data_IF_223188520123
#
_entry.id   IF_223188520123
#
_cell.length_a   1.000
_cell.length_b   1.000
_cell.length_c   1.000
_cell.angle_alpha   90.00
_cell.angle_beta   90.00
_cell.angle_gamma   90.00
#
_symmetry.space_group_name_H-M   'P 1'
#
loop_
_entity.id
_entity.type
_entity.pdbx_description
1 polymer ?
#
# COMPACT_ATOMS: atom_id res chain seq x y z
N UNK A 1 -4.18 -21.15 11.04
CA UNK A 1 -3.77 -20.00 11.59
C UNK A 1 -4.47 -18.98 11.81
N UNK A 2 -5.00 -18.97 13.35
CA UNK A 2 -6.17 -17.73 13.48
C UNK A 2 -5.67 -17.07 15.30
N UNK A 3 -6.52 -16.29 15.71
CA UNK A 3 -6.81 -16.12 16.86
C UNK A 3 -7.37 -17.31 18.00
N UNK A 4 -6.32 -17.63 19.00
CA UNK A 4 -6.54 -19.25 19.85
C UNK A 4 -8.23 -19.15 20.36
N UNK A 5 -8.66 -17.82 20.77
CA UNK A 5 -10.12 -17.59 20.84
C UNK A 5 -10.97 -18.50 20.28
N UNK A 6 -10.58 -18.25 18.99
CA UNK A 6 -12.00 -18.65 17.88
C UNK A 6 -12.18 -19.92 17.52
N UNK A 7 -11.01 -20.82 18.30
CA UNK A 7 -11.04 -22.27 18.27
C UNK A 7 -12.31 -22.77 18.67
N UNK A 8 -13.22 -22.25 19.60
CA UNK A 8 -14.19 -22.44 19.93
C UNK A 8 -15.43 -22.05 19.49
N UNK A 9 -15.40 -21.38 18.50
CA UNK A 9 -16.33 -20.46 17.54
C UNK A 9 -17.61 -21.39 17.31
N UNK A 10 -17.43 -22.81 16.66
CA UNK A 10 -18.61 -23.41 15.89
C UNK A 10 -19.23 -23.92 17.21
N UNK A 11 -19.05 -23.94 18.64
CA UNK A 11 -19.64 -24.64 19.35
C UNK A 11 -20.28 -23.49 19.97
N UNK A 12 -19.48 -21.85 20.03
CA UNK A 12 -19.83 -20.43 20.53
C UNK A 12 -21.49 -20.31 20.03
N UNK A 13 -21.77 -20.03 18.93
CA UNK A 13 -22.62 -19.39 18.36
C UNK A 13 -24.21 -20.58 18.88
N UNK A 14 -25.22 -19.72 19.33
CA UNK A 14 -26.39 -20.65 19.39
C UNK A 14 -26.86 -21.50 18.80
N UNK A 15 -27.61 -22.80 19.47
CA UNK A 15 -27.84 -23.68 18.82
C UNK A 15 -28.59 -23.64 17.75
N UNK A 16 -29.02 -23.70 16.54
CA UNK A 16 -29.74 -23.47 15.37
C UNK A 16 -29.06 -22.45 14.44
N UNK A 17 -27.61 -22.34 14.51
CA UNK A 17 -27.07 -20.77 13.85
C UNK A 17 -27.04 -21.93 12.29
N UNK A 18 -27.37 -21.41 11.23
CA UNK A 18 -27.11 -21.67 9.83
C UNK A 18 -26.30 -20.64 8.94
N UNK A 19 -26.58 -19.34 9.35
CA UNK A 19 -25.99 -18.48 8.42
C UNK A 19 -25.53 -17.34 9.09
N UNK A 20 -23.89 -16.60 8.81
CA UNK A 20 -23.44 -15.31 9.62
C UNK A 20 -23.22 -14.72 8.44
N UNK A 21 -23.17 -13.21 8.53
CA UNK A 21 -23.06 -12.28 7.15
C UNK A 21 -22.06 -11.20 8.01
N UNK A 22 -21.15 -10.96 7.77
CA UNK A 22 -19.75 -10.37 7.83
C UNK A 22 -19.39 -9.04 7.18
N UNK A 23 -19.25 -8.05 7.55
CA UNK A 23 -18.52 -7.01 6.34
C UNK A 23 -17.08 -6.84 7.22
N UNK A 24 -16.16 -6.11 6.22
CA UNK A 24 -15.02 -5.32 6.26
C UNK A 24 -14.98 -3.84 6.39
N UNK A 25 -14.86 -2.90 6.91
CA UNK A 25 -14.96 -1.41 6.77
C UNK A 25 -13.47 -0.78 7.76
N UNK A 26 -13.46 0.44 7.16
CA UNK A 26 -12.27 1.48 7.59
C UNK A 26 -13.43 2.51 8.30
N UNK A 27 -13.50 2.41 9.66
CA UNK A 27 -14.14 2.93 10.57
C UNK A 27 -13.73 4.58 10.77
N UNK A 28 -12.70 4.87 10.50
CA UNK A 28 -12.35 6.51 11.13
C UNK A 28 -10.78 6.46 10.74
N UNK A 29 -10.01 7.48 10.74
CA UNK A 29 -9.13 8.02 10.44
C UNK A 29 -8.51 8.65 11.24
N UNK A 30 -6.76 8.00 12.31
CA UNK A 30 -6.32 9.05 12.88
C UNK A 30 -5.71 9.86 12.32
N UNK A 31 -5.81 9.91 10.65
CA UNK A 31 -4.70 10.80 10.04
C UNK A 31 -6.10 12.15 9.82
N UNK A 32 -5.31 13.32 10.00
CA UNK A 32 -6.16 13.89 9.50
C UNK A 32 -6.31 14.74 8.23
N UNK A 33 -8.10 15.19 7.99
CA UNK A 33 -8.18 15.74 6.26
C UNK A 33 -8.11 14.16 4.96
N UNK A 34 -8.31 12.86 6.01
CA UNK A 34 -8.06 11.77 5.37
C UNK A 34 -9.65 10.95 5.62
N UNK A 35 -11.06 11.28 4.82
CA UNK A 35 -11.86 10.38 5.07
C UNK A 35 -12.52 9.42 4.07
N UNK A 36 -11.53 9.04 3.10
CA UNK A 36 -11.59 7.77 2.26
C UNK A 36 -10.44 7.10 2.30
N UNK A 37 -10.46 5.39 2.18
CA UNK A 37 -9.08 4.84 1.85
C UNK A 37 -9.40 4.14 0.32
N UNK A 38 -8.29 4.01 -0.21
CA UNK A 38 -8.10 3.28 -1.30
C UNK A 38 -8.13 1.66 -0.94
N UNK A 39 -9.61 0.73 -1.55
CA UNK A 39 -9.41 -0.63 -1.43
C UNK A 39 -8.50 -1.09 -2.13
N UNK A 40 -7.62 -2.59 -1.78
CA UNK A 40 -7.05 -2.99 -2.40
C UNK A 40 -6.23 -4.54 -1.46
N UNK A 41 -6.13 -5.57 -2.14
CA UNK A 41 -5.27 -7.03 -1.69
C UNK A 41 -6.21 -7.73 -1.06
N UNK A 42 -7.89 -7.89 -1.45
CA UNK A 42 -9.05 -8.93 -0.92
C UNK A 42 -8.73 -9.82 -2.10
N UNK A 43 -8.56 -9.72 -3.79
CA UNK A 43 -8.08 -10.62 -4.26
C UNK A 43 -6.94 -11.69 -3.96
N UNK A 44 -5.47 -11.04 -3.76
CA UNK A 44 -4.62 -11.80 -3.33
C UNK A 44 -4.75 -12.40 -2.03
N UNK A 45 -5.35 -11.82 -0.91
CA UNK A 45 -5.84 -12.90 0.15
C UNK A 45 -6.66 -13.94 -0.29
N UNK A 46 -7.59 -13.91 -1.17
CA UNK A 46 -8.35 -14.71 -1.24
C UNK A 46 -7.89 -16.35 -2.16
N UNK A 47 -6.90 -15.97 -3.08
CA UNK A 47 -5.75 -16.64 -3.71
C UNK A 47 -4.80 -17.33 -2.60
N UNK A 48 -4.45 -16.64 -1.57
CA UNK A 48 -3.81 -17.31 -0.51
C UNK A 48 -4.10 -18.22 0.57
N UNK A 49 -5.34 -17.87 0.88
CA UNK A 49 -6.50 -18.44 1.42
C UNK A 49 -6.95 -20.17 0.66
N UNK A 50 -7.15 -19.78 -0.73
CA UNK A 50 -7.29 -20.83 -1.00
C UNK A 50 -6.37 -21.27 -1.60
N UNK A 51 -5.03 -21.49 -1.80
CA UNK A 51 -4.54 -22.69 -2.36
C UNK A 51 -4.36 -22.86 -1.10
N UNK A 52 -3.82 -22.17 0.70
CA UNK A 52 -3.09 -22.92 1.38
C UNK A 52 -4.70 -23.66 1.96
N UNK A 53 -5.65 -23.96 1.82
CA UNK A 53 -6.97 -24.88 2.07
C UNK A 53 -6.59 -26.02 1.01
N UNK A 54 -6.32 -25.68 -0.10
CA UNK A 54 -5.84 -26.67 -0.78
C UNK A 54 -4.97 -27.55 -0.52
N UNK A 55 -3.68 -27.28 -0.27
CA UNK A 55 -2.58 -27.78 -0.35
C UNK A 55 -2.12 -28.34 1.37
N UNK A 56 -2.86 -27.45 2.09
CA UNK A 56 -2.49 -27.71 3.49
C UNK A 56 -3.73 -28.58 4.22
N UNK A 57 -4.83 -28.37 3.83
CA UNK A 57 -6.19 -28.98 4.47
C UNK A 57 -7.09 -30.76 3.26
N UNK A 58 -7.48 -29.93 2.44
CA UNK A 58 -8.12 -30.89 1.27
C UNK A 58 -7.17 -31.61 0.83
N UNK A 59 -6.06 -31.60 0.53
CA UNK A 59 -5.07 -32.50 -0.29
C UNK A 59 -4.76 -33.35 1.00
N UNK A 60 -4.69 -33.12 2.16
CA UNK A 60 -4.11 -34.21 3.55
C UNK A 60 -4.68 -35.30 4.17
N UNK A 61 -4.52 -35.60 4.79
CA UNK A 61 -5.07 -36.94 5.25
C UNK A 61 -5.85 -36.47 6.52
N UNK A 62 -7.27 -36.49 6.78
CA UNK A 62 -8.11 -35.91 7.86
C UNK A 62 -7.74 -36.29 9.18
N UNK A 63 -7.83 -37.12 9.15
CA UNK A 63 -7.20 -38.15 10.34
C UNK A 63 -5.94 -37.25 10.94
N UNK A 64 -5.15 -36.92 10.45
CA UNK A 64 -3.33 -36.21 11.07
C UNK A 64 -3.80 -34.90 11.12
N UNK A 65 -4.67 -34.38 10.11
CA UNK A 65 -5.08 -32.69 10.61
C UNK A 65 -5.64 -33.21 11.68
N UNK A 66 -6.82 -33.45 11.85
CA UNK A 66 -7.58 -34.14 13.38
C UNK A 66 -7.07 -34.08 14.26
N UNK A 67 -6.22 -34.71 14.69
CA UNK A 67 -5.17 -35.38 15.50
C UNK A 67 -4.25 -34.24 15.88
N UNK A 68 -3.31 -34.00 15.00
CA UNK A 68 -2.75 -32.04 15.28
C UNK A 68 -3.16 -31.38 15.59
N UNK A 69 -4.96 -30.81 15.25
CA UNK A 69 -5.78 -29.65 15.80
C UNK A 69 -6.16 -30.05 17.43
N UNK A 70 -6.53 -31.32 17.66
CA UNK A 70 -6.78 -31.68 18.94
C UNK A 70 -5.34 -31.16 19.50
N UNK A 71 -4.21 -31.94 19.31
CA UNK A 71 -3.42 -31.84 20.19
C UNK A 71 -2.89 -30.52 20.46
N UNK A 72 -2.97 -29.32 19.38
CA UNK A 72 -3.02 -27.80 19.39
C UNK A 72 -3.83 -27.35 20.46
N UNK A 73 -4.81 -27.82 19.97
CA UNK A 73 -5.89 -26.89 21.11
C UNK A 73 -5.98 -27.65 22.37
N UNK A 74 -5.39 -28.81 23.26
CA UNK A 74 -5.38 -29.27 23.98
C UNK A 74 -4.05 -28.81 24.81
N UNK A 75 -2.66 -28.49 24.01
CA UNK A 75 -1.61 -27.61 24.26
C UNK A 75 -1.82 -25.94 25.03
N UNK A 76 -2.87 -25.01 23.97
CA UNK A 76 -3.52 -23.87 23.92
C UNK A 76 -4.35 -23.63 25.20
N UNK A 77 -5.37 -24.88 25.34
CA UNK A 77 -6.69 -24.40 25.64
C UNK A 77 -6.71 -24.42 27.43
N UNK A 78 -5.31 -26.12 26.96
CA UNK A 78 -5.91 -26.95 28.27
C UNK A 78 -6.85 -28.03 28.17
N UNK A 79 -7.87 -28.51 29.03
CA UNK A 79 -8.94 -29.29 28.66
C UNK A 79 -10.11 -28.79 28.38
N UNK A 80 -10.52 -28.69 27.31
CA UNK A 80 -11.23 -28.26 26.90
C UNK A 80 -12.50 -29.05 25.72
N UNK A 81 -13.48 -28.59 25.31
CA UNK A 81 -14.93 -28.87 24.65
C UNK A 81 -15.00 -28.51 23.49
N UNK A 82 -13.96 -28.45 22.37
CA UNK A 82 -13.51 -28.05 21.52
C UNK A 82 -14.09 -28.69 20.59
N UNK A 83 -13.88 -29.73 19.45
CA UNK A 83 -13.88 -30.75 19.04
C UNK A 83 -13.23 -30.66 17.72
N UNK A 84 -13.50 -31.66 16.96
CA UNK A 84 -12.98 -31.55 15.16
C UNK A 84 -14.27 -32.01 14.44
N UNK A 85 -15.35 -32.20 14.85
CA UNK A 85 -16.41 -32.42 14.14
C UNK A 85 -16.71 -31.43 13.02
N UNK A 86 -16.24 -30.45 13.22
CA UNK A 86 -16.65 -29.25 11.95
C UNK A 86 -15.66 -29.57 10.53
N UNK A 87 -14.14 -29.67 11.45
CA UNK A 87 -13.01 -30.18 10.51
C UNK A 87 -13.14 -31.25 9.39
N UNK A 88 -14.01 -32.19 10.12
CA UNK A 88 -14.22 -33.21 9.48
C UNK A 88 -15.21 -33.25 8.10
N UNK A 89 -16.36 -32.49 8.32
CA UNK A 89 -17.20 -31.76 7.82
C UNK A 89 -16.98 -30.84 6.72
N UNK A 90 -16.28 -30.21 6.79
CA UNK A 90 -15.46 -29.42 5.91
C UNK A 90 -14.08 -30.03 5.31
N UNK A 91 -13.64 -30.84 5.17
CA UNK A 91 -12.77 -31.23 4.40
C UNK A 91 -13.53 -32.25 3.58
N UNK A 92 -14.77 -33.17 4.31
CA UNK A 92 -15.72 -34.16 3.33
C UNK A 92 -16.43 -33.08 2.07
N UNK A 93 -16.76 -32.02 2.41
CA UNK A 93 -17.45 -30.74 1.34
C UNK A 93 -15.95 -30.69 0.04
N UNK A 94 -15.17 -29.90 0.73
CA UNK A 94 -13.83 -30.71 -0.25
C UNK A 94 -13.57 -28.75 -1.10
N UNK A 95 -14.33 -27.88 -0.34
CA UNK A 95 -14.38 -26.48 -0.59
C UNK A 95 -14.42 -25.73 0.23
N UNK A 96 -14.28 -24.54 0.33
CA UNK A 96 -14.45 -22.87 1.34
C UNK A 96 -15.96 -22.94 1.36
N UNK A 97 -17.24 -22.88 1.54
CA UNK A 97 -18.16 -22.29 1.65
C UNK A 97 -18.68 -21.50 1.55
N UNK A 98 -18.14 -20.12 0.97
CA UNK A 98 -17.72 -18.69 1.34
C UNK A 98 -18.41 -18.06 0.03
N UNK A 99 -18.73 -16.67 0.25
CA UNK A 99 -19.48 -16.03 -0.73
C UNK A 99 -18.51 -14.97 -0.20
N UNK A 100 -17.95 -14.04 -0.90
CA UNK A 100 -17.52 -12.63 -1.16
C UNK A 100 -17.73 -11.85 -1.88
N UNK A 101 -18.67 -10.52 -1.16
CA UNK A 101 -19.03 -9.40 -2.61
C UNK A 101 -18.07 -8.57 -1.89
N UNK A 102 -17.98 -7.69 -3.15
CA UNK A 102 -16.40 -6.56 -2.77
C UNK A 102 -17.19 -5.20 -3.51
N UNK A 103 -16.12 -4.12 -3.51
CA UNK A 103 -16.40 -3.29 -4.04
C UNK A 103 -14.94 -3.18 -4.84
N UNK A 104 -15.13 -2.63 -6.37
CA UNK A 104 -13.92 -2.76 -7.18
C UNK A 104 -12.52 -2.39 -6.91
N UNK A 105 -11.12 -3.11 -6.33
CA UNK A 105 -10.09 -2.66 -6.04
C UNK A 105 -9.55 -1.74 -6.74
N UNK A 106 -8.87 -0.92 -6.30
CA UNK A 106 -8.92 1.23 -6.67
C UNK A 106 -9.38 1.71 -6.87
N UNK A 107 -10.75 1.27 -5.88
CA UNK A 107 -12.00 2.63 -5.73
C UNK A 107 -11.62 3.05 -4.31
N UNK A 108 -11.30 4.65 -4.65
CA UNK A 108 -11.78 5.25 -2.96
C UNK A 108 -12.97 5.02 -2.42
N UNK A 109 -13.16 4.64 -1.01
CA UNK A 109 -13.97 4.33 -0.54
C UNK A 109 -14.25 4.73 0.78
N UNK A 110 -15.36 6.06 1.41
CA UNK A 110 -15.64 6.80 2.33
C UNK A 110 -15.31 5.77 3.11
N UNK A 111 -14.96 6.23 4.61
CA UNK A 111 -15.20 6.01 5.72
C UNK A 111 -16.44 5.28 6.21
N UNK A 112 -16.57 4.52 6.95
CA UNK A 112 -17.68 3.64 7.22
C UNK A 112 -18.27 3.44 6.20
N UNK A 113 -17.84 2.97 4.93
CA UNK A 113 -18.71 2.34 4.22
C UNK A 113 -17.71 0.93 3.79
N UNK A 114 -18.41 -0.22 3.93
CA UNK A 114 -17.70 -1.70 3.96
C UNK A 114 -16.78 -1.81 2.45
N UNK A 115 -15.80 -2.32 2.41
CA UNK A 115 -14.69 -2.52 1.27
C UNK A 115 -15.63 -4.02 1.00
N UNK A 116 -15.71 -4.89 1.43
CA UNK A 116 -16.31 -6.25 1.33
C UNK A 116 -17.37 -6.77 2.67
N UNK A 117 -18.30 -7.38 1.91
CA UNK A 117 -18.98 -8.58 2.45
C UNK A 117 -18.69 -9.99 2.57
N UNK A 118 -18.30 -10.92 3.34
CA UNK A 118 -18.85 -12.37 3.80
C UNK A 118 -19.77 -12.90 4.24
N UNK A 119 -20.57 -14.04 3.98
CA UNK A 119 -21.32 -15.05 4.13
C UNK A 119 -21.03 -16.23 4.10
N UNK A 120 -21.25 -17.47 4.51
CA UNK A 120 -21.77 -18.77 4.29
C UNK A 120 -22.13 -19.08 3.10
N UNK A 121 -22.27 -19.96 2.42
CA UNK A 121 -23.34 -20.57 1.82
C UNK A 121 -23.92 -21.79 1.93
N UNK A 122 -22.98 -22.97 3.06
CA UNK A 122 -24.04 -23.87 3.11
C UNK A 122 -24.10 -23.34 4.75
N UNK A 123 -25.24 -24.12 5.27
CA UNK A 123 -25.91 -23.53 6.81
C UNK A 123 -24.78 -24.49 8.19
N UNK A 124 -23.96 -25.69 7.41
CA UNK A 124 -23.13 -25.90 8.70
C UNK A 124 -21.58 -25.50 8.88
N UNK A 125 -21.20 -24.68 7.76
CA UNK A 125 -20.52 -23.55 8.31
C UNK A 125 -20.41 -21.68 8.83
N UNK A 126 -21.38 -22.02 9.17
CA UNK A 126 -21.84 -20.83 9.86
C UNK A 126 -20.31 -20.00 10.71
N UNK A 127 -19.77 -20.44 11.63
CA UNK A 127 -18.66 -20.40 12.15
C UNK A 127 -17.36 -19.81 10.96
N UNK A 128 -17.33 -20.31 10.06
CA UNK A 128 -16.32 -19.69 9.13
C UNK A 128 -15.86 -18.74 8.47
N UNK A 129 -17.23 -17.73 8.68
CA UNK A 129 -16.88 -16.42 8.45
C UNK A 129 -15.78 -15.60 8.63
N UNK A 130 -16.19 -15.84 10.53
CA UNK A 130 -15.34 -15.18 11.25
C UNK A 130 -14.31 -16.01 11.92
N UNK A 131 -14.04 -17.02 11.75
CA UNK A 131 -12.99 -17.64 11.71
C UNK A 131 -11.48 -17.35 11.01
N UNK A 132 -12.21 -16.85 9.66
CA UNK A 132 -10.95 -16.74 9.05
C UNK A 132 -10.35 -14.87 9.24
N UNK A 133 -11.04 -14.24 10.36
CA UNK A 133 -11.20 -13.01 10.66
C UNK A 133 -9.55 -12.55 10.73
N UNK A 134 -9.10 -13.20 11.42
CA UNK A 134 -7.48 -13.09 11.73
C UNK A 134 -6.22 -12.76 10.28
N UNK A 135 -6.71 -13.58 9.93
CA UNK A 135 -5.84 -13.60 8.33
C UNK A 135 -5.94 -12.93 7.42
N UNK A 136 -7.51 -12.77 7.35
CA UNK A 136 -8.63 -11.99 6.64
C UNK A 136 -7.91 -10.14 6.62
N UNK A 137 -8.12 -9.65 8.32
CA UNK A 137 -7.80 -8.66 8.38
C UNK A 137 -5.91 -8.48 8.86
N UNK A 138 -5.26 -8.87 9.15
CA UNK A 138 -4.11 -8.82 8.61
C UNK A 138 -3.12 -8.66 7.56
N UNK A 139 -4.12 -9.60 6.54
CA UNK A 139 -3.62 -9.51 4.84
C UNK A 139 -3.68 -8.00 3.96
N UNK A 140 -5.13 -7.71 4.76
CA UNK A 140 -5.71 -6.40 3.77
C UNK A 140 -5.46 -5.46 4.56
N UNK A 141 -4.98 -4.74 5.59
CA UNK A 141 -5.22 -3.38 6.09
C UNK A 141 -3.67 -2.79 5.86
N UNK A 142 -2.94 -3.08 5.24
CA UNK A 142 -1.84 -2.58 4.41
C UNK A 142 -1.91 -2.06 3.76
N UNK A 143 -2.02 -3.49 2.70
CA UNK A 143 -2.69 -2.63 0.94
C UNK A 143 -3.49 -1.23 1.08
N UNK A 144 -4.25 -1.91 1.27
CA UNK A 144 -5.41 -0.69 1.49
C UNK A 144 -4.47 1.01 2.03
N UNK A 145 -4.10 0.80 2.80
CA UNK A 145 -3.38 1.68 3.69
C UNK A 145 -1.62 1.94 3.47
N UNK A 146 -1.23 1.49 3.03
CA UNK A 146 0.22 1.62 2.13
C UNK A 146 -0.85 2.52 -0.09
N UNK A 147 -1.75 2.06 0.02
CA UNK A 147 -2.47 2.78 -1.60
C UNK A 147 -2.95 4.00 -1.11
N UNK A 148 -3.68 3.77 -0.05
CA UNK A 148 -4.26 5.45 0.38
C UNK A 148 -3.20 6.36 0.75
N UNK A 149 -1.83 5.81 1.53
CA UNK A 149 -0.55 7.22 1.36
C UNK A 149 -0.45 7.69 0.03
N UNK A 150 -0.13 6.65 -0.85
CA UNK A 150 0.66 6.29 -1.93
C UNK A 150 -0.29 8.04 -2.72
N UNK A 151 -1.74 7.40 -2.91
CA UNK A 151 -2.50 8.11 -3.61
C UNK A 151 -2.22 9.65 -3.13
N UNK A 152 -2.27 10.02 -1.22
CA UNK A 152 -2.45 11.49 -1.03
C UNK A 152 -0.97 12.02 -1.43
N UNK A 153 0.36 10.94 -1.42
CA UNK A 153 1.45 11.85 -2.08
C UNK A 153 1.08 11.99 -3.34
N UNK A 154 0.33 10.96 -3.99
CA UNK A 154 0.78 10.88 -5.64
C UNK A 154 -0.08 12.69 -5.93
N UNK A 155 -1.23 12.99 -4.69
CA UNK A 155 -2.04 14.33 -5.44
C UNK A 155 -1.55 15.71 -4.95
N UNK A 156 -0.86 15.23 -3.91
CA UNK A 156 0.42 16.49 -3.70
C UNK A 156 0.95 17.14 -5.01
N UNK A 157 2.01 15.74 -5.36
CA UNK A 157 3.38 15.91 -6.22
C UNK A 157 2.36 16.55 -7.43
N UNK A 158 1.15 15.92 -7.54
CA UNK A 158 0.23 16.89 -8.83
C UNK A 158 0.10 18.08 -8.87
N UNK A 159 -0.55 18.45 -7.61
CA UNK A 159 -0.85 19.45 -7.37
C UNK A 159 0.71 20.65 -7.80
N UNK A 160 1.50 20.37 -7.09
CA UNK A 160 2.78 20.93 -7.16
C UNK A 160 3.62 20.90 -8.65
N UNK A 161 3.27 20.21 -9.30
CA UNK A 161 3.84 19.74 -10.63
C UNK A 161 2.92 20.84 -11.61
N UNK A 162 1.40 20.61 -11.68
CA UNK A 162 0.78 21.40 -12.29
C UNK A 162 0.82 22.85 -11.98
N UNK A 163 1.11 23.63 -10.69
CA UNK A 163 1.47 24.90 -10.41
C UNK A 163 2.87 25.52 -11.31
N UNK A 164 3.74 24.56 -10.58
CA UNK A 164 5.05 25.04 -11.39
C UNK A 164 5.71 24.49 -12.49
N UNK A 165 4.76 23.75 -13.36
CA UNK A 165 5.20 22.81 -15.13
C UNK A 165 3.54 23.25 -15.70
N UNK A 166 2.68 23.29 -15.44
CA UNK A 166 1.50 23.60 -15.47
C UNK A 166 1.00 22.02 -16.41
N UNK A 167 1.78 20.96 -16.17
CA UNK A 167 1.45 19.86 -16.49
C UNK A 167 2.04 18.96 -15.06
N UNK A 168 1.13 17.16 -15.09
CA UNK A 168 1.72 16.78 -14.03
C UNK A 168 2.04 15.15 -14.62
N UNK A 169 2.98 15.80 -15.87
CA UNK A 169 3.56 14.44 -16.73
C UNK A 169 4.86 13.92 -16.08
N UNK A 170 4.85 12.80 -15.81
CA UNK A 170 6.15 12.01 -14.70
C UNK A 170 6.13 12.11 -13.65
N UNK A 171 5.02 12.58 -12.92
CA UNK A 171 4.75 12.33 -11.35
C UNK A 171 5.08 11.30 -10.97
N UNK A 172 4.23 10.53 -12.08
CA UNK A 172 4.52 8.63 -11.53
C UNK A 172 5.60 8.42 -10.72
N UNK A 173 7.08 8.55 -11.59
CA UNK A 173 8.17 8.16 -11.39
C UNK A 173 8.73 9.47 -9.99
N UNK A 174 7.83 10.42 -9.43
CA UNK A 174 8.35 11.22 -8.47
C UNK A 174 8.41 10.76 -7.35
N UNK A 175 7.35 9.67 -6.85
CA UNK A 175 7.85 9.04 -6.16
C UNK A 175 8.15 7.66 -5.86
N UNK A 176 9.23 7.46 -5.52
CA UNK A 176 10.29 6.01 -5.23
C UNK A 176 10.20 5.53 -4.03
N UNK A 177 9.78 4.27 -3.93
CA UNK A 177 9.27 3.39 -3.30
C UNK A 177 11.33 2.65 -2.82
N UNK A 178 11.38 3.12 -1.32
CA UNK A 178 12.78 2.20 -0.63
C UNK A 178 12.20 2.04 0.74
N UNK A 179 11.16 0.87 0.66
CA UNK A 179 10.55 0.67 2.39
C UNK A 179 10.98 -0.39 2.38
N UNK A 180 11.32 -1.46 1.56
CA UNK A 180 11.45 -3.44 1.28
C UNK A 180 12.35 -3.54 3.11
N UNK A 181 13.30 -2.62 3.01
CA UNK A 181 14.54 -3.21 4.08
C UNK A 181 13.42 -2.80 5.70
N UNK A 182 12.78 -1.78 5.67
CA UNK A 182 12.16 -1.48 7.03
C UNK A 182 11.08 -2.14 6.87
N UNK A 183 10.43 -2.60 6.69
CA UNK A 183 9.27 -3.78 6.80
C UNK A 183 9.31 -4.92 7.78
N UNK A 184 8.44 -5.40 7.96
CA UNK A 184 7.70 -6.34 9.26
C UNK A 184 8.72 -7.13 8.45
N UNK A 185 8.44 -7.79 7.26
CA UNK A 185 8.18 -9.23 6.62
C UNK A 185 8.32 -9.09 5.50
N UNK A 186 8.64 -10.28 4.62
CA UNK A 186 8.82 -10.34 3.42
C UNK A 186 7.13 -10.02 2.45
N UNK A 187 5.79 -10.46 3.13
CA UNK A 187 4.80 -10.20 2.74
C UNK A 187 4.14 -8.88 2.99
N UNK A 188 4.85 -8.44 3.96
CA UNK A 188 4.31 -7.18 4.53
C UNK A 188 5.24 -5.87 3.29
N UNK A 189 6.39 -6.44 3.18
CA UNK A 189 7.06 -5.44 1.97
C UNK A 189 6.41 -5.22 0.62
N UNK A 190 5.56 -7.00 0.22
CA UNK A 190 5.29 -7.19 -1.33
C UNK A 190 4.07 -6.31 -1.22
N UNK A 191 3.01 -6.33 0.02
CA UNK A 191 1.66 -5.99 -0.14
C UNK A 191 1.44 -4.74 0.17
N UNK A 192 2.82 -3.56 0.80
CA UNK A 192 2.66 -2.57 0.83
C UNK A 192 3.29 -1.64 -0.05
N UNK A 193 4.44 -2.07 -0.67
CA UNK A 193 4.94 -1.92 -2.14
C UNK A 193 3.80 -2.24 -3.42
N UNK A 194 2.84 -3.13 -3.35
CA UNK A 194 1.89 -3.01 -4.22
C UNK A 194 1.28 -1.73 -3.80
N UNK A 195 0.58 -1.76 -2.81
CA UNK A 195 0.18 -0.17 -2.97
C UNK A 195 0.75 0.67 -3.05
N UNK A 196 1.80 1.23 -2.68
CA UNK A 196 2.70 2.20 -3.63
C UNK A 196 2.11 2.21 -5.42
N UNK A 197 2.50 1.01 -5.60
CA UNK A 197 2.67 1.04 -7.25
C UNK A 197 1.32 1.37 -7.50
N UNK A 198 0.19 1.71 -7.16
CA UNK A 198 -1.40 1.54 -7.11
C UNK A 198 -1.16 3.13 -8.35
N UNK A 199 -0.37 4.17 -7.44
CA UNK A 199 -0.34 5.41 -7.48
C UNK A 199 1.07 6.03 -8.26
N UNK A 200 2.50 5.19 -7.59
CA UNK A 200 3.56 5.23 -8.62
C UNK A 200 3.81 4.19 -9.61
N UNK A 201 5.12 4.50 -10.26
CA UNK A 201 5.68 3.39 -11.19
C UNK A 201 7.49 3.54 -10.53
N UNK A 202 8.32 4.26 -9.77
CA UNK A 202 9.63 4.05 -9.16
C UNK A 202 9.43 3.30 -7.86
N UNK A 203 10.66 2.66 -8.41
CA UNK A 203 10.28 1.52 -6.78
C UNK A 203 11.72 0.51 -6.77
N UNK A 204 12.30 0.34 -5.72
CA UNK A 204 13.26 -0.64 -5.62
C UNK A 204 12.93 -2.13 -4.54
N UNK A 205 11.54 -1.97 -4.49
CA UNK A 205 10.74 -3.15 -3.97
C UNK A 205 10.44 -4.06 -4.91
N UNK A 206 11.24 -4.96 -5.19
CA UNK A 206 10.99 -6.11 -6.58
C UNK A 206 9.86 -7.16 -6.18
N UNK A 207 9.92 -7.04 -4.47
CA UNK A 207 9.06 -8.37 -3.96
C UNK A 207 7.59 -7.82 -4.83
N UNK A 208 7.40 -6.38 -4.62
CA UNK A 208 6.13 -6.15 -4.91
C UNK A 208 5.69 -6.15 -6.38
N UNK A 209 6.68 -6.62 -7.31
CA UNK A 209 6.19 -6.84 -8.57
C UNK A 209 5.72 -8.31 -8.75
N UNK A 210 6.47 -9.44 -8.05
CA UNK A 210 6.40 -10.54 -7.75
C UNK A 210 5.33 -10.94 -7.45
N UNK A 211 4.84 -10.53 -6.17
CA UNK A 211 3.49 -10.42 -5.95
C UNK A 211 2.09 -9.77 -6.57
N UNK A 212 2.45 -8.63 -7.31
CA UNK A 212 1.20 -8.13 -8.25
C UNK A 212 1.13 -8.96 -9.93
N UNK A 213 2.20 -9.48 -10.28
CA UNK A 213 2.20 -10.43 -11.16
C UNK A 213 1.37 -12.11 -10.59
N UNK A 214 1.46 -12.39 -9.67
CA UNK A 214 1.33 -13.98 -8.97
C UNK A 214 -0.34 -13.46 -9.23
N UNK A 215 -0.67 -12.65 -7.76
CA UNK A 215 -2.08 -12.47 -7.79
C UNK A 215 -2.82 -11.30 -9.26
N UNK A 216 -2.89 -10.36 -9.80
CA UNK A 216 -3.23 -9.80 -10.34
C UNK A 216 -2.92 -9.98 -11.91
N UNK A 217 -1.55 -9.71 -12.07
CA UNK A 217 -1.42 -9.46 -13.15
C UNK A 217 -1.35 -8.27 -14.11
N UNK A 218 -0.40 -8.12 -15.02
CA UNK A 218 -0.16 -6.72 -15.32
C UNK A 218 0.10 -6.90 -17.17
N UNK A 219 -0.11 -5.72 -17.83
CA UNK A 219 0.19 -5.58 -19.11
C UNK A 219 1.18 -4.61 -19.69
N UNK A 220 1.61 -3.45 -18.45
CA UNK A 220 1.95 -2.44 -18.44
C UNK A 220 3.31 -2.83 -17.38
N UNK A 221 4.16 -1.87 -17.56
CA UNK A 221 5.41 -2.33 -16.43
C UNK A 221 5.31 -2.60 -15.13
N UNK A 222 5.24 -2.96 -14.19
CA UNK A 222 4.98 -2.83 -13.23
C UNK A 222 5.42 -1.84 -12.28
N UNK A 223 6.99 -2.25 -12.19
CA UNK A 223 7.66 -1.74 -11.51
C UNK A 223 8.92 -1.14 -12.16
N UNK A 224 9.21 0.34 -12.26
CA UNK A 224 10.96 0.66 -13.12
C UNK A 224 11.70 1.51 -11.65
N UNK A 225 13.03 1.40 -11.97
CA UNK A 225 14.02 1.58 -11.15
C UNK A 225 15.32 1.97 -12.39
N UNK A 226 16.15 2.85 -11.85
CA UNK A 226 17.31 2.89 -12.18
C UNK A 226 18.70 2.48 -11.64
N UNK A 227 20.08 2.93 -12.43
CA UNK A 227 21.17 2.54 -12.03
C UNK A 227 21.52 3.28 -10.78
N UNK A 228 21.74 2.84 -9.77
CA UNK A 228 21.92 3.64 -8.28
C UNK A 228 23.02 3.00 -7.56
N UNK A 229 23.76 3.94 -7.04
CA UNK A 229 24.65 3.69 -5.94
C UNK A 229 24.31 3.01 -4.53
N UNK A 230 25.22 2.69 -3.54
CA UNK A 230 24.73 2.63 -1.80
C UNK A 230 26.20 2.99 -1.58
N UNK A 231 26.13 3.29 -0.17
CA UNK A 231 27.13 3.91 0.78
C UNK A 231 28.51 3.26 0.56
N UNK A 232 28.32 1.63 0.47
CA UNK A 232 29.25 0.59 0.39
C UNK A 232 30.59 0.81 -0.90
N UNK A 233 29.71 1.17 -2.16
CA UNK A 233 30.18 1.48 -3.81
C UNK A 233 31.29 2.69 -3.62
N UNK A 234 30.48 3.60 -3.06
CA UNK A 234 31.20 5.32 -2.80
C UNK A 234 32.46 4.64 -1.66
N UNK A 235 31.78 4.12 -0.43
CA UNK A 235 33.00 4.34 0.22
C UNK A 235 34.86 3.08 0.01
N UNK A 236 33.71 2.03 -0.99
CA UNK A 236 35.63 1.36 -1.23
C UNK A 236 35.36 1.67 -2.77
N UNK A 237 35.32 2.78 -3.10
CA UNK A 237 35.54 3.79 -4.30
C UNK A 237 37.25 4.42 -4.05
N UNK A 238 37.72 4.38 -3.41
CA UNK A 238 38.74 4.96 -2.75
C UNK A 238 39.08 5.11 -1.21
N UNK A 239 40.33 5.42 -1.17
CA UNK A 239 40.87 5.60 0.72
C UNK A 239 40.14 6.73 1.40
N UNK A 240 39.12 7.71 0.97
CA UNK A 240 38.82 8.76 1.38
C UNK A 240 38.25 9.84 0.46
N UNK A 241 37.72 10.87 1.02
CA UNK A 241 37.06 12.16 -0.36
C UNK A 241 38.04 12.35 -0.81
N UNK A 242 39.03 12.27 -0.72
CA UNK A 242 40.48 12.74 -2.13
C UNK A 242 40.22 11.64 -3.66
N UNK A 243 39.46 10.45 -3.35
CA UNK A 243 39.60 9.72 -4.21
C UNK A 243 38.24 9.38 -5.36
N UNK A 244 36.92 10.53 -4.58
CA UNK A 244 35.62 10.25 -4.66
C UNK A 244 35.54 10.87 -6.10
N UNK A 245 36.13 12.09 -6.76
CA UNK A 245 36.18 12.40 -8.28
C UNK A 245 36.50 11.45 -9.09
N UNK A 246 37.17 10.38 -8.83
CA UNK A 246 37.58 9.73 -10.03
C UNK A 246 36.72 8.34 -9.56
N UNK A 247 36.01 8.28 -8.73
CA UNK A 247 34.16 7.33 -8.14
C UNK A 247 33.59 7.89 -9.27
N UNK A 248 33.06 8.82 -9.20
CA UNK A 248 32.04 9.40 -10.12
C UNK A 248 32.71 9.42 -11.53
N UNK A 249 34.13 9.43 -11.75
CA UNK A 249 34.19 9.56 -13.71
C UNK A 249 34.42 8.13 -14.16
N UNK A 250 34.83 7.06 -12.95
CA UNK A 250 34.68 5.79 -13.25
C UNK A 250 32.73 5.72 -13.47
N UNK A 251 32.23 5.90 -12.61
CA UNK A 251 30.83 5.02 -12.86
C UNK A 251 30.33 5.72 -14.40
N UNK A 252 30.43 6.90 -14.05
CA UNK A 252 29.62 7.80 -15.85
C UNK A 252 30.58 7.14 -16.91
N UNK A 253 31.69 6.56 -16.80
CA UNK A 253 32.56 5.68 -18.26
C UNK A 253 31.75 4.23 -17.76
N UNK A 254 31.64 3.92 -16.58
CA UNK A 254 30.67 2.37 -17.17
C UNK A 254 29.60 2.75 -17.19
N UNK A 255 28.53 3.16 -16.90
CA UNK A 255 27.17 3.57 -17.18
C UNK A 255 27.03 4.68 -17.98
N UNK A 256 27.54 5.06 -19.67
CA UNK A 256 27.68 6.43 -20.15
C UNK A 256 26.11 6.90 -20.77
N UNK A 257 24.88 5.99 -20.15
CA UNK A 257 23.58 6.51 -20.98
C UNK A 257 22.75 6.08 -19.77
N UNK A 258 21.58 6.54 -20.01
CA UNK A 258 20.36 6.51 -19.14
C UNK A 258 20.59 7.16 -18.05
N UNK A 259 19.95 6.99 -16.69
CA UNK A 259 19.68 7.61 -15.35
C UNK A 259 20.99 6.53 -14.63
N UNK A 260 21.94 7.58 -13.68
CA UNK A 260 22.96 7.05 -12.76
C UNK A 260 22.21 8.11 -11.34
N UNK A 261 22.13 7.59 -10.40
CA UNK A 261 22.06 8.14 -8.93
C UNK A 261 23.40 7.60 -8.67
N UNK A 262 23.66 8.56 -7.75
CA UNK A 262 24.70 8.23 -6.97
C UNK A 262 24.71 8.97 -5.51
N UNK A 263 24.83 8.17 -4.84
CA UNK A 263 24.92 8.69 -3.29
C UNK A 263 26.53 9.65 -3.30
N UNK A 264 25.95 10.96 -2.53
CA UNK A 264 26.36 11.76 -2.51
C UNK A 264 27.11 12.59 -1.39
N UNK A 265 26.84 12.09 -0.17
CA UNK A 265 26.69 12.40 1.27
C UNK A 265 27.59 11.40 1.99
N UNK A 266 28.30 10.77 1.44
CA UNK A 266 29.55 9.59 1.42
C UNK A 266 30.18 10.54 2.91
N UNK A 267 31.15 11.02 2.38
CA UNK A 267 32.03 12.46 2.68
C UNK A 267 31.23 13.90 2.83
N UNK A 268 31.21 14.73 1.68
CA UNK A 268 30.90 15.71 2.05
C UNK A 268 29.96 16.10 0.37
N UNK A 269 28.99 16.47 1.02
CA UNK A 269 28.06 16.81 -0.22
C UNK A 269 28.29 17.97 -0.70
N UNK A 270 28.64 18.65 -0.06
CA UNK A 270 28.78 20.46 -0.48
C UNK A 270 30.45 20.26 -1.75
N UNK A 271 31.36 19.55 -1.24
CA UNK A 271 32.44 19.03 -1.98
C UNK A 271 32.16 18.47 -3.42
N UNK A 272 31.33 18.01 -3.27
CA UNK A 272 30.61 16.81 -4.31
C UNK A 272 30.00 17.92 -5.47
N UNK A 273 29.03 19.13 -4.76
CA UNK A 273 28.32 19.84 -5.61
C UNK A 273 29.32 21.31 -6.47
N UNK A 274 29.89 21.36 -5.28
CA UNK A 274 30.86 22.72 -5.82
C UNK A 274 32.59 22.63 -6.14
N UNK A 275 32.85 21.03 -5.94
CA UNK A 275 33.86 20.67 -6.75
C UNK A 275 34.44 19.69 -7.73
N UNK A 276 33.99 18.23 -6.76
CA UNK A 276 33.86 17.40 -8.09
C UNK A 276 33.07 17.72 -9.28
N UNK A 277 31.61 17.78 -9.09
CA UNK A 277 30.90 18.06 -10.67
C UNK A 277 31.34 19.03 -11.27
N UNK A 278 31.69 20.37 -10.77
CA UNK A 278 32.44 21.30 -11.55
C UNK A 278 33.58 20.84 -12.51
N UNK A 279 34.58 20.35 -11.89
CA UNK A 279 35.48 19.44 -12.78
C UNK A 279 35.11 18.04 -13.81
N UNK A 280 33.75 17.53 -13.14
CA UNK A 280 33.34 16.69 -14.63
C UNK A 280 32.39 17.24 -15.45
N UNK A 281 31.86 18.40 -15.36
CA UNK A 281 30.84 18.82 -16.07
C UNK A 281 30.80 18.24 -17.47
N UNK A 282 31.85 18.94 -18.04
CA UNK A 282 31.99 17.95 -19.52
C UNK A 282 31.99 16.84 -20.19
N UNK A 283 32.27 15.79 -19.08
CA UNK A 283 32.05 14.23 -18.63
C UNK A 283 30.46 14.01 -18.63
N UNK A 284 29.65 14.76 -17.57
CA UNK A 284 28.18 15.13 -17.61
C UNK A 284 27.66 15.08 -18.45
N UNK A 285 27.76 16.66 -19.18
CA UNK A 285 26.69 16.95 -20.57
C UNK A 285 27.62 16.61 -21.46
N UNK A 286 28.42 15.49 -21.56
CA UNK A 286 28.40 14.55 -22.65
C UNK A 286 27.68 13.42 -22.48
N UNK A 287 27.08 12.51 -21.41
CA UNK A 287 26.48 11.10 -20.79
C UNK A 287 25.12 11.45 -22.36
N UNK A 288 24.63 10.52 -22.48
CA UNK A 288 22.89 9.92 -23.18
C UNK A 288 22.32 9.70 -22.18
N UNK A 289 22.03 10.60 -20.76
CA UNK A 289 21.35 10.47 -19.71
C UNK A 289 21.71 11.32 -18.99
N UNK A 290 21.18 11.11 -17.39
CA UNK A 290 21.01 12.01 -16.10
C UNK A 290 21.80 11.49 -14.97
N UNK A 291 22.99 12.46 -14.62
CA UNK A 291 23.57 11.97 -13.95
C UNK A 291 22.47 12.73 -12.64
N UNK A 292 21.85 12.03 -11.40
CA UNK A 292 21.23 12.17 -10.39
C UNK A 292 22.05 12.18 -8.83
N UNK A 293 22.05 13.07 -8.02
CA UNK A 293 22.55 13.55 -7.01
C UNK A 293 21.47 13.18 -5.95
N UNK A 294 22.05 11.90 -4.98
CA UNK A 294 21.32 11.68 -3.68
C UNK A 294 22.00 11.55 -2.43
N UNK A 295 21.94 12.51 -1.73
CA UNK A 295 21.58 12.78 -0.30
C UNK A 295 21.06 12.07 0.32
N UNK A 296 21.23 11.29 1.73
CA UNK A 296 20.41 10.38 2.24
C UNK A 296 20.66 10.74 3.87
N UNK A 297 21.60 12.30 4.47
CA UNK A 297 21.63 12.34 5.45
C UNK A 297 21.47 13.83 5.53
N UNK A 298 20.68 14.54 6.69
CA UNK A 298 20.63 15.72 7.10
C UNK A 298 19.02 15.90 7.12
N UNK A 299 18.80 17.49 7.33
CA UNK A 299 16.94 17.97 6.99
C UNK A 299 17.00 17.84 5.64
N UNK A 300 15.59 17.08 5.03
CA UNK A 300 15.64 16.76 3.74
C UNK A 300 15.17 18.04 2.64
N UNK A 301 14.54 18.94 3.55
CA UNK A 301 13.65 20.25 3.04
C UNK A 301 15.28 21.36 3.17
N UNK A 302 16.08 21.38 3.82
CA UNK A 302 17.41 22.33 4.11
C UNK A 302 18.57 21.83 3.35
N UNK A 303 18.60 20.61 2.86
CA UNK A 303 19.29 19.71 1.95
C UNK A 303 19.29 20.22 1.11
N UNK A 304 17.77 20.16 0.01
CA UNK A 304 17.45 20.15 -1.10
C UNK A 304 17.59 21.57 -1.59
N UNK A 305 16.74 22.33 -0.47
CA UNK A 305 16.30 24.14 -0.82
C UNK A 305 16.93 24.66 -0.25
N UNK A 306 18.24 24.71 0.51
CA UNK A 306 19.01 25.18 1.21
C UNK A 306 18.44 26.10 2.32
N UNK A 307 19.26 26.79 2.96
CA UNK A 307 18.71 27.67 4.40
C UNK A 307 18.98 29.30 4.20
N UNK A 308 19.50 29.18 2.73
CA UNK A 308 19.24 30.81 3.31
C UNK A 308 20.64 31.13 2.91
N UNK A 309 21.12 32.28 1.88
CA UNK A 309 22.52 33.08 1.92
C UNK A 309 23.68 32.52 0.75
N UNK A 310 24.72 32.42 0.31
CA UNK A 310 25.17 32.51 -0.36
C UNK A 310 26.45 31.04 -0.63
N UNK A 311 26.19 30.80 0.73
CA UNK A 311 26.77 29.15 1.05
C UNK A 311 26.42 28.11 0.45
N UNK A 312 27.22 26.91 0.18
CA UNK A 312 25.96 25.87 -0.34
C UNK A 312 25.31 25.49 0.11
N UNK A 313 25.69 25.16 1.64
CA UNK A 313 24.65 24.48 2.63
C UNK A 313 23.34 25.69 2.18
N UNK A 314 23.33 27.39 2.18
CA UNK A 314 22.69 28.23 2.06
C UNK A 314 21.61 28.28 0.84
N UNK A 315 22.47 27.59 0.05
CA UNK A 315 21.69 27.49 -1.21
C UNK A 315 20.81 26.37 -1.83
N UNK A 316 21.58 25.65 -1.05
CA UNK A 316 21.10 24.14 -1.80
C UNK A 316 21.25 23.10 -2.75
N UNK A 317 21.08 21.45 -2.77
CA UNK A 317 21.39 20.60 -4.02
C UNK A 317 20.62 20.90 -4.74
N UNK A 318 19.36 21.74 -5.19
CA UNK A 318 18.79 22.54 -6.57
C UNK A 318 19.47 23.46 -7.23
N UNK A 319 19.38 24.87 -6.39
CA UNK A 319 20.17 25.59 -6.73
C UNK A 319 21.75 25.42 -6.99
N UNK A 320 23.01 24.68 -6.74
CA UNK A 320 23.88 24.24 -6.83
C UNK A 320 23.69 23.44 -8.06
N UNK A 321 22.81 22.74 -8.58
CA UNK A 321 22.87 21.75 -9.82
C UNK A 321 22.59 22.56 -11.13
N UNK A 322 21.75 23.85 -10.32
CA UNK A 322 21.14 25.01 -11.28
C UNK A 322 22.28 25.89 -12.11
N UNK A 323 23.17 26.58 -10.93
CA UNK A 323 24.31 27.03 -10.79
C UNK A 323 25.54 26.31 -12.25
N UNK A 324 25.07 24.84 -11.76
CA UNK A 324 26.41 24.03 -12.42
C UNK A 324 26.18 23.82 -13.85
N UNK A 325 25.07 22.94 -14.27
CA UNK A 325 24.19 22.86 -15.44
C UNK A 325 23.55 23.39 -16.10
N UNK A 326 23.04 24.38 -15.29
CA UNK A 326 21.69 25.67 -16.22
C UNK A 326 20.40 25.04 -16.41
N UNK A 327 19.72 25.16 -17.14
CA UNK A 327 18.41 24.38 -17.59
C UNK A 327 17.73 26.25 -18.70
N UNK A 328 16.46 26.09 -17.69
CA UNK A 328 15.69 26.47 -18.75
C UNK A 328 14.23 27.31 -17.55
N UNK A 329 14.44 28.10 -18.11
CA UNK A 329 12.87 28.81 -17.31
C UNK A 329 11.90 28.25 -18.18
N UNK A 330 10.06 27.37 -17.64
CA UNK A 330 9.42 27.57 -18.40
C UNK A 330 8.09 28.45 -18.33
N UNK A 331 7.14 28.08 -19.28
CA UNK A 331 6.10 29.09 -19.23
C UNK A 331 5.59 29.40 -18.06
N UNK A 332 5.72 28.49 -16.77
CA UNK A 332 4.88 29.02 -15.58
C UNK A 332 6.21 29.77 -14.62
N UNK A 333 7.39 30.15 -15.11
CA UNK A 333 8.11 30.94 -14.85
C UNK A 333 8.96 30.42 -13.46
N UNK A 334 9.54 28.57 -13.74
CA UNK A 334 9.62 28.40 -12.56
C UNK A 334 11.25 27.94 -13.55
N UNK A 335 12.46 27.33 -12.79
CA UNK A 335 13.48 26.91 -13.29
C UNK A 335 13.19 25.70 -13.24
N UNK A 336 13.79 25.24 -14.02
CA UNK A 336 14.06 23.55 -14.70
C UNK A 336 14.96 22.97 -15.08
N UNK A 337 16.17 22.28 -14.22
CA UNK A 337 17.69 22.14 -14.25
C UNK A 337 17.67 21.20 -15.38
N UNK A 338 18.76 21.55 -16.72
CA UNK A 338 19.11 21.03 -17.43
C UNK A 338 18.89 19.49 -17.60
N UNK A 339 18.35 18.34 -18.94
CA UNK A 339 18.20 17.17 -18.33
C UNK A 339 19.28 16.08 -18.35
N UNK A 340 20.62 16.60 -18.52
CA UNK A 340 21.69 15.93 -17.72
C UNK A 340 21.88 15.73 -16.03
N UNK A 341 21.44 16.62 -15.36
CA UNK A 341 21.19 16.48 -13.74
C UNK A 341 19.62 16.48 -13.28
N UNK A 342 19.86 16.10 -11.80
CA UNK A 342 18.53 15.82 -10.63
C UNK A 342 19.06 15.27 -9.42
N UNK A 343 18.10 15.39 -8.97
CA UNK A 343 18.19 15.18 -7.29
C UNK A 343 17.10 14.36 -6.87
N UNK A 344 17.50 13.28 -6.20
CA UNK A 344 16.67 12.02 -5.45
C UNK A 344 16.81 12.24 -3.65
N UNK A 345 16.25 12.74 -2.63
CA UNK A 345 16.60 12.45 -1.60
C UNK A 345 15.89 11.13 -1.14
N UNK A 346 17.00 10.63 -0.62
CA UNK A 346 16.74 8.99 -0.18
C UNK A 346 15.93 8.56 1.06
N UNK A 347 16.06 9.45 1.73
CA UNK A 347 15.80 9.03 3.73
C UNK A 347 14.06 10.15 4.09
N UNK A 348 13.43 9.02 4.59
CA UNK A 348 12.26 10.22 5.60
C UNK A 348 11.48 10.84 4.78
N UNK A 349 11.23 10.58 4.20
CA UNK A 349 10.39 11.85 3.29
C UNK A 349 8.47 10.99 3.94
N UNK A 350 8.08 12.15 4.38
CA UNK A 350 6.96 12.23 4.68
C UNK A 350 5.99 13.25 3.80
N UNK A 351 4.74 13.20 3.78
CA UNK A 351 3.80 13.84 3.27
C UNK A 351 4.04 15.51 3.46
N UNK A 352 4.18 15.64 5.28
CA UNK A 352 4.70 16.90 5.21
C UNK A 352 6.03 17.54 4.79
N UNK A 353 7.13 17.04 4.98
CA UNK A 353 8.36 17.01 4.25
C UNK A 353 8.33 17.34 3.06
N UNK A 354 7.75 16.36 1.83
CA UNK A 354 7.08 16.89 0.31
C UNK A 354 6.50 18.00 0.28
N UNK A 355 5.59 18.29 1.02
CA UNK A 355 4.83 20.04 0.69
C UNK A 355 6.10 20.72 1.07
N UNK A 356 6.59 20.68 2.34
CA UNK A 356 7.64 21.71 2.11
C UNK A 356 8.81 21.81 1.37
N UNK A 357 9.12 20.78 0.91
CA UNK A 357 10.30 20.81 -0.25
C UNK A 357 9.88 21.22 -1.43
N UNK A 358 8.86 21.07 -2.16
CA UNK A 358 7.99 21.40 -3.19
C UNK A 358 7.50 22.98 -3.12
N UNK A 359 7.06 23.61 -1.75
CA UNK A 359 6.49 25.13 -1.48
C UNK A 359 7.64 25.58 -1.47
N UNK A 360 9.33 25.46 -0.67
CA UNK A 360 10.01 26.24 -0.63
C UNK A 360 10.93 26.02 -1.88
N UNK A 361 10.80 24.94 -3.03
CA UNK A 361 11.04 25.35 -4.13
C UNK A 361 10.94 26.22 -4.99
N UNK A 362 9.14 26.01 -4.85
CA UNK A 362 8.48 27.09 -5.93
C UNK A 362 8.79 28.67 -4.92
N UNK A 363 9.08 28.97 -3.63
CA UNK A 363 9.34 30.04 -3.34
C UNK A 363 10.53 30.36 -3.82
N UNK A 364 11.32 29.78 -4.05
CA UNK A 364 12.88 30.03 -4.71
C UNK A 364 13.04 30.26 -6.27
N UNK A 365 11.80 29.60 -6.83
CA UNK A 365 11.15 29.64 -8.68
C UNK A 365 11.95 28.61 -8.87
N UNK A 366 12.03 27.71 -8.68
CA UNK A 366 12.13 26.32 -8.96
C UNK A 366 11.09 25.37 -8.95
N UNK A 367 11.09 24.68 -10.14
CA UNK A 367 9.69 23.53 -10.66
C UNK A 367 10.08 22.57 -9.67
N UNK A 368 9.13 22.34 -8.64
CA UNK A 368 8.62 21.08 -8.14
C UNK A 368 9.41 19.46 -8.53
N UNK A 369 8.99 19.16 -9.60
CA UNK A 369 9.60 18.52 -10.80
C UNK A 369 10.80 18.08 -10.90
N UNK A 370 12.18 18.86 -10.53
CA UNK A 370 13.43 19.14 -10.45
C UNK A 370 14.15 17.81 -8.97
N UNK A 371 12.90 17.26 -8.53
CA UNK A 371 13.66 16.12 -7.34
C UNK A 371 12.47 15.34 -7.59
N UNK A 372 13.40 14.25 -6.94
CA UNK A 372 12.27 13.02 -6.98
C UNK A 372 12.76 12.52 -5.48
N UNK A 373 11.23 11.94 -4.74
CA UNK A 373 11.45 11.49 -3.17
C UNK A 373 11.34 10.23 -2.86
N UNK A 374 12.38 9.87 -2.24
CA UNK A 374 12.42 7.85 -1.39
C UNK A 374 11.33 7.97 -0.54
N UNK A 375 10.68 6.96 -0.86
CA UNK A 375 9.32 7.04 0.57
C UNK A 375 9.64 5.88 1.12
N UNK A 376 10.47 6.25 2.04
CA UNK A 376 10.80 5.02 3.05
C UNK A 376 9.55 4.21 4.08
N UNK A 377 9.95 3.10 4.99
CA UNK A 377 9.33 2.46 5.69
C UNK A 377 8.90 3.56 6.76
N UNK A 378 9.63 4.46 7.20
CA UNK A 378 9.23 5.67 7.90
C UNK A 378 7.63 6.00 7.56
N UNK A 379 7.25 6.36 6.52
CA UNK A 379 6.15 6.38 5.94
C UNK A 379 4.77 5.58 5.89
N UNK A 380 5.38 4.26 5.56
CA UNK A 380 4.67 2.88 5.16
C UNK A 380 4.30 1.98 6.28
N UNK A 381 5.73 2.39 7.00
CA UNK A 381 5.23 0.72 8.49
C UNK A 381 5.04 1.64 9.45
N UNK A 382 5.02 2.94 9.37
CA UNK A 382 4.59 3.92 10.94
C UNK A 382 2.78 3.97 11.40
N UNK A 383 2.01 2.64 10.55
CA UNK A 383 0.88 2.62 10.32
C UNK A 383 0.39 1.29 11.29
N UNK A 384 -0.92 1.33 11.64
CA UNK A 384 -1.55 0.15 12.07
C UNK A 384 -2.83 -0.10 11.28
N UNK A 385 -3.05 -1.18 11.84
CA UNK A 385 -4.87 -1.13 11.48
C UNK A 385 -5.64 -0.37 11.83
N UNK A 386 -5.39 0.11 13.00
CA UNK A 386 -6.22 0.90 13.83
C UNK A 386 -5.92 2.73 13.09
N UNK A 387 -5.22 2.70 12.00
CA UNK A 387 -4.81 3.85 11.10
C UNK A 387 -5.96 4.43 10.48
N UNK A 388 -7.00 3.62 9.94
CA UNK A 388 -8.29 3.74 9.73
C UNK A 388 -9.23 2.59 10.23
N UNK A 389 -8.86 2.40 11.21
CA UNK A 389 -9.55 1.61 11.97
C UNK A 389 -10.72 0.30 11.12
N UNK A 390 -9.80 -0.43 10.46
CA UNK A 390 -10.18 -1.60 9.87
C UNK A 390 -10.68 -2.82 10.35
N UNK A 391 -11.59 -2.64 10.77
CA UNK A 391 -12.51 -3.97 11.21
C UNK A 391 -13.45 -5.18 10.40
N UNK A 392 -13.43 -6.38 10.74
CA UNK A 392 -14.61 -7.03 9.93
C UNK A 392 -15.32 -7.08 11.60
N UNK A 393 -16.88 -7.44 10.68
CA UNK A 393 -17.98 -7.44 12.05
C UNK A 393 -19.03 -8.42 11.44
N UNK A 394 -19.42 -9.01 12.19
CA UNK A 394 -20.54 -9.75 11.77
C UNK A 394 -21.79 -8.84 12.57
N UNK A 395 -22.47 -8.99 11.02
CA UNK A 395 -24.16 -8.03 11.11
C UNK A 395 -25.27 -8.78 11.32
N UNK A 396 -25.76 -10.00 10.27
CA UNK A 396 -26.56 -10.71 10.57
C UNK A 396 -26.23 -12.00 11.24
N UNK A 397 -27.22 -12.74 10.97
CA UNK A 397 -27.39 -14.02 11.88
C UNK A 397 -28.75 -14.85 11.55
N UNK A 398 -28.96 -15.94 10.68
CA UNK A 398 -29.79 -16.82 10.50
C UNK A 398 -29.90 -17.91 12.11
N UNK A 399 -30.46 -18.33 12.37
CA UNK A 399 -30.62 -18.96 13.75
C UNK A 399 -32.22 -19.64 13.44
N UNK A 400 -32.34 -21.42 13.39
CA UNK A 400 -33.89 -21.97 12.80
C UNK A 400 -34.29 -21.15 11.91
N UNK A 401 -33.92 -20.95 10.87
CA UNK A 401 -34.50 -19.96 9.56
C UNK A 401 -35.21 -18.84 9.92
N UNK A 402 -34.76 -18.25 10.93
CA UNK A 402 -35.32 -16.95 11.13
C UNK A 402 -33.92 -15.76 11.43
N UNK A 403 -33.73 -15.15 10.26
CA UNK A 403 -32.70 -14.16 10.14
C UNK A 403 -32.91 -13.09 11.39
N UNK A 404 -31.97 -12.09 11.88
CA UNK A 404 -32.10 -11.19 12.59
C UNK A 404 -30.65 -10.22 12.85
N UNK A 405 -30.76 -9.11 12.99
CA UNK A 405 -29.59 -8.13 12.90
C UNK A 405 -28.62 -7.98 14.23
N UNK A 406 -27.48 -8.35 14.35
CA UNK A 406 -26.81 -8.15 15.44
C UNK A 406 -26.07 -6.88 15.27
N UNK A 407 -25.29 -6.49 16.44
CA UNK A 407 -24.95 -5.28 16.14
C UNK A 407 -23.83 -4.90 17.85
N UNK A 408 -23.35 -3.97 17.47
CA UNK A 408 -22.12 -4.14 19.01
C UNK A 408 -22.78 -2.49 18.96
N UNK A 409 -23.34 -1.69 20.63
CA UNK A 409 -23.61 -0.09 20.94
C UNK A 409 -23.24 -0.56 22.33
N UNK A 410 -21.65 -0.44 23.03
CA UNK A 410 -21.32 -0.12 24.40
C UNK A 410 -21.79 0.83 24.69
N UNK A 411 -22.36 0.89 25.89
CA UNK A 411 -22.57 2.37 26.61
C UNK A 411 -21.49 2.99 27.30
N UNK A 412 -20.06 2.47 27.41
CA UNK A 412 -18.69 2.65 27.65
C UNK A 412 -18.44 3.39 26.61
N UNK A 413 -18.86 3.84 25.03
CA UNK A 413 -18.23 4.05 23.84
C UNK A 413 -18.81 5.63 23.90
N UNK A 414 -18.41 6.61 22.90
CA UNK A 414 -18.51 7.67 22.52
C UNK A 414 -19.51 8.31 21.32
N UNK A 415 -19.42 6.48 20.53
CA UNK A 415 -20.46 5.84 19.39
C UNK A 415 -19.77 5.77 18.48
N UNK A 416 -18.12 5.88 18.36
CA UNK A 416 -16.93 5.56 17.17
C UNK A 416 -17.11 3.70 16.91
N UNK A 417 -17.41 3.25 18.13
CA UNK A 417 -17.71 1.74 18.52
C UNK A 417 -19.06 1.32 17.69
N UNK A 418 -20.14 2.37 17.55
CA UNK A 418 -21.15 1.50 17.09
C UNK A 418 -20.99 0.76 16.29
N UNK A 419 -21.63 -0.35 15.86
CA UNK A 419 -21.22 -1.24 14.69
C UNK A 419 -22.87 -0.71 13.81
N UNK A 420 -22.59 -1.11 11.91
CA UNK A 420 -23.70 -1.20 11.25
C UNK A 420 -24.31 -2.36 11.86
N UNK A 421 -25.76 -2.45 11.13
CA UNK A 421 -26.83 -3.91 11.81
C UNK A 421 -27.11 -4.22 10.57
N UNK A 422 -27.72 -5.76 10.05
CA UNK A 422 -28.37 -6.31 9.34
C UNK A 422 -27.66 -6.24 8.07
N UNK A 423 -27.62 -6.82 7.01
CA UNK A 423 -27.52 -6.80 6.09
C UNK A 423 -27.47 -5.65 5.29
N UNK A 424 -26.45 -5.26 4.32
CA UNK A 424 -26.17 -4.01 4.20
C UNK A 424 -26.47 -4.36 1.91
N UNK A 425 -26.51 -2.87 1.14
CA UNK A 425 -25.54 -2.52 0.34
C UNK A 425 -25.29 -1.51 -0.01
N UNK A 426 -24.17 -1.30 -0.69
CA UNK A 426 -24.03 0.09 -1.00
C UNK A 426 -24.13 0.44 -2.10
N UNK A 427 -24.88 1.81 -2.17
CA UNK A 427 -25.13 2.81 -3.37
C UNK A 427 -24.41 3.64 -4.02
N UNK A 428 -24.11 3.88 -5.09
CA UNK A 428 -23.46 5.67 -5.94
C UNK A 428 -24.67 6.43 -5.88
N UNK A 429 -24.58 7.25 -4.91
CA UNK A 429 -25.71 8.47 -4.99
C UNK A 429 -25.03 9.78 -4.92
N UNK A 430 -25.26 10.56 -6.00
CA UNK A 430 -24.74 11.62 -6.33
C UNK A 430 -22.99 11.35 -6.49
N UNK A 431 -22.37 10.22 -7.22
CA UNK A 431 -21.09 10.37 -7.32
C UNK A 431 -20.46 9.56 -6.65
N UNK A 432 -20.96 9.80 -5.08
CA UNK A 432 -20.33 9.23 -3.79
C UNK A 432 -21.02 7.89 -3.43
N UNK A 433 -20.02 6.79 -2.75
CA UNK A 433 -20.49 5.57 -2.17
C UNK A 433 -21.21 5.70 -0.61
N UNK A 434 -22.59 5.37 -0.70
CA UNK A 434 -23.19 5.39 0.71
C UNK A 434 -23.68 4.27 1.17
N UNK A 435 -23.69 3.85 2.25
CA UNK A 435 -23.84 2.38 3.59
C UNK A 435 -25.55 2.63 3.31
N UNK A 436 -25.82 1.83 3.02
CA UNK A 436 -27.65 0.92 3.05
C UNK A 436 -27.70 -0.03 4.15
N UNK A 437 -27.48 0.12 5.64
CA UNK A 437 -27.59 -1.07 6.69
C UNK A 437 -28.80 -1.37 6.79
N UNK A 438 -28.98 -2.24 8.14
CA UNK A 438 -30.27 -2.57 8.73
C UNK A 438 -31.35 -3.70 7.44
N UNK A 439 -30.99 -3.61 6.69
CA UNK A 439 -31.37 -5.25 5.85
C UNK A 439 -32.07 -6.22 6.29
N UNK A 440 -32.74 -6.96 5.87
CA UNK A 440 -32.85 -7.96 5.43
C UNK A 440 -32.62 -8.78 4.22
N UNK A 441 -32.70 -9.77 4.11
CA UNK A 441 -32.38 -10.77 2.66
C UNK A 441 -33.22 -10.38 1.64
N UNK A 442 -34.61 -10.08 1.70
CA UNK A 442 -35.69 -9.91 1.01
C UNK A 442 -35.36 -8.11 0.29
N UNK A 443 -34.88 -7.12 1.41
CA UNK A 443 -34.40 -6.07 1.13
C UNK A 443 -33.48 -5.58 0.27
N UNK A 444 -31.96 -6.68 0.86
CA UNK A 444 -30.53 -6.56 0.20
C UNK A 444 -31.37 -7.21 -1.46
N UNK A 445 -31.95 -8.14 -1.32
CA UNK A 445 -32.03 -8.86 -2.99
C UNK A 445 -32.68 -8.04 -3.63
N UNK A 446 -33.75 -7.12 -3.19
CA UNK A 446 -34.79 -6.21 -3.82
C UNK A 446 -33.65 -5.09 -4.51
N UNK A 447 -32.83 -4.28 -3.58
CA UNK A 447 -31.66 -3.57 -3.83
C UNK A 447 -30.31 -4.05 -4.84
N UNK A 448 -30.30 -5.02 -4.82
CA UNK A 448 -29.10 -6.07 -5.80
C UNK A 448 -28.62 -5.39 -6.90
N UNK A 449 -29.77 -4.91 -8.14
CA UNK A 449 -29.44 -4.12 -9.61
C UNK A 449 -28.34 -2.54 -8.98
N UNK A 450 -28.84 -2.22 -8.04
CA UNK A 450 -28.32 -0.95 -7.54
C UNK A 450 -26.96 -1.22 -6.50
N UNK A 451 -26.81 -2.16 -6.21
CA UNK A 451 -25.76 -2.44 -4.89
C UNK A 451 -24.12 -2.41 -5.59
N UNK A 452 -23.19 -1.84 -5.52
CA UNK A 452 -21.82 -1.94 -5.65
C UNK A 452 -21.07 -3.20 -5.47
N UNK A 453 -21.42 -4.07 -4.44
CA UNK A 453 -20.57 -4.35 -3.55
C UNK A 453 -21.41 -6.15 -4.88
N UNK A 454 -20.19 -6.15 -5.31
CA UNK A 454 -20.42 -7.45 -6.30
C UNK A 454 -20.03 -8.63 -5.96
N UNK A 455 -19.95 -10.23 -6.37
CA UNK A 455 -19.92 -11.29 -6.59
C UNK A 455 -18.45 -11.48 -6.90
N UNK A 456 -17.58 -11.49 -6.16
CA UNK A 456 -16.17 -11.79 -6.46
C UNK A 456 -15.51 -13.14 -6.38
N UNK A 457 -16.23 -13.88 -5.39
CA UNK A 457 -15.76 -15.46 -5.21
C UNK A 457 -16.80 -15.78 -4.40
N UNK A 458 -17.12 -17.30 -4.80
CA UNK A 458 -18.37 -18.40 -4.21
C UNK A 458 -17.68 -19.70 -4.25
N UNK A 459 -17.61 -20.10 -2.96
CA UNK A 459 -17.92 -21.77 -3.19
C UNK A 459 -15.73 -21.93 -3.84
N UNK A 460 -14.81 -21.80 -3.32
CA UNK A 460 -13.97 -22.11 -4.12
C UNK A 460 -13.35 -21.52 -5.12
N UNK A 461 -14.37 -20.40 -5.98
CA UNK A 461 -14.28 -20.03 -7.15
C UNK A 461 -14.04 -18.27 -7.64
N UNK A 462 -12.98 -18.22 -7.91
CA UNK A 462 -13.41 -16.65 -8.40
C UNK A 462 -14.50 -16.28 -9.62
N UNK A 463 -15.52 -15.77 -9.54
CA UNK A 463 -16.53 -14.92 -10.32
C UNK A 463 -16.19 -13.45 -10.97
N UNK A 464 -15.20 -12.85 -10.45
CA UNK A 464 -14.47 -12.15 -11.00
C UNK A 464 -13.58 -11.58 -10.87
N UNK A 465 -12.31 -11.57 -11.47
CA UNK A 465 -10.76 -10.95 -11.14
C UNK A 465 -10.58 -9.81 -11.61
N UNK A 466 -9.55 -8.75 -11.24
CA UNK A 466 -9.04 -7.43 -11.80
C UNK A 466 -7.94 -7.28 -12.23
N UNK A 467 -7.11 -6.93 -13.16
CA UNK A 467 -5.80 -6.72 -13.18
C UNK A 467 -5.37 -5.22 -12.59
N UNK A 468 -3.85 -5.45 -12.16
CA UNK A 468 -3.51 -4.68 -11.84
C UNK A 468 -3.44 -2.90 -12.40
N UNK A 469 -3.09 -2.84 -13.95
CA UNK A 469 -3.56 -1.92 -14.68
C UNK A 469 -4.46 -1.38 -14.69
N UNK A 470 -5.64 -1.76 -13.79
CA UNK A 470 -7.42 -1.76 -14.32
C UNK A 470 -7.58 -1.26 -12.86
N UNK A 471 -6.73 -1.46 -11.73
CA UNK A 471 -6.63 -0.91 -10.38
C UNK A 471 -6.03 0.37 -10.58
N UNK A 472 -4.83 0.91 -10.90
CA UNK A 472 -4.45 1.68 -11.20
C UNK A 472 -5.00 3.08 -12.17
N UNK A 473 -6.12 2.34 -12.74
CA UNK A 473 -6.48 3.35 -13.74
C UNK A 473 -7.81 3.76 -12.91
N UNK A 474 -8.61 3.15 -12.05
CA UNK A 474 -9.55 3.66 -10.91
C UNK A 474 -8.38 3.86 -10.08
N UNK A 475 -8.00 4.14 -9.46
CA UNK A 475 -6.45 4.65 -8.34
C UNK A 475 -6.98 6.03 -8.92
N UNK A 476 -6.02 6.32 -10.42
CA UNK A 476 -6.28 7.85 -10.94
C UNK A 476 -7.71 8.15 -11.41
N UNK A 477 -8.37 7.99 -11.38
CA UNK A 477 -9.94 8.57 -11.74
C UNK A 477 -10.60 8.75 -10.44
N UNK A 478 -10.39 8.14 -9.42
CA UNK A 478 -11.32 8.74 -8.02
C UNK A 478 -10.72 9.75 -6.93
#
# INVERSE_FOLDING_TARGET
LIDAYKYGHAKQYPEGTEFVYSNFTPRGSRIEGIDEVVFLGLQAFIDDLTQSYEDGFFSQDIDQIVAEFEKNTLEILGPNNVGSDHWRKLHKLGYLPLKFKALPEGTSVPLKVPVFTVENTHKDFYWLPNYIESLLSAAIWLPCTSATTAKRMRKLLDEWAIKTTGSNAGVEFQGHDFSFRGMGSLEEAAASGAGHLASFVGSDTIIAKEWIKEHYGATEPILLSVTATEHSVMCAGGDGPGEEQETYARLMRTYPSGILAVVSDTWDLWNVLTVILPNLKDQIMARDGKLVIRPDSGNPVDILCGTGGDTPAGKGVIELLWDLLGGTVNEQGYKVIDSHGGAIYGDSITFDRAHDICKRLADKGFASTNVVFGIGSYTYRYVTRDTFGFAMKATAVTINGKERAIFKDPITDSGEKKSARGRMVVQRKDGKLKLLDNLNLGEQRALSEHDQLRPVWIDGQFVHRTTFDTIRERVARS
#
